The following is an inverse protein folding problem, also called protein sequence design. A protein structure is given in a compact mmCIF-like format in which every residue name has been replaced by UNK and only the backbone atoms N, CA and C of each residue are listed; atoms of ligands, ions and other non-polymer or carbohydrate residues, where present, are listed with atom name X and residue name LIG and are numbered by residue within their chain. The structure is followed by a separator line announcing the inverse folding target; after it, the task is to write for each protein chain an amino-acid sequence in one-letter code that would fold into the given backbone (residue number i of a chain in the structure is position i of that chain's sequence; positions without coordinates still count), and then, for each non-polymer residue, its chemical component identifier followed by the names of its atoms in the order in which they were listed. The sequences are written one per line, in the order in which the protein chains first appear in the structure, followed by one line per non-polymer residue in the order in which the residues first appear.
data_IF_772615956469
#
_entry.id   IF_772615956469
#
_cell.length_a   1.000
_cell.length_b   1.000
_cell.length_c   1.000
_cell.angle_alpha   90.00
_cell.angle_beta   90.00
_cell.angle_gamma   90.00
#
_symmetry.space_group_name_H-M   'P 1'
#
loop_
_entity.id
_entity.type
_entity.pdbx_description
1 polymer ?
#
# COMPACT_ATOMS: atom_id res chain seq x y z
N UNK A 1 6.98 -9.22 -9.38
CA UNK A 1 5.33 -8.72 -8.95
C UNK A 1 4.87 -7.55 -9.82
N UNK A 2 3.52 -7.64 -10.71
CA UNK A 2 3.14 -6.80 -11.81
C UNK A 2 2.35 -5.98 -11.18
N UNK A 3 2.15 -4.46 -11.41
CA UNK A 3 1.19 -3.71 -10.94
C UNK A 3 0.30 -2.90 -12.28
N UNK A 4 -0.87 -2.41 -11.69
CA UNK A 4 -1.08 -2.30 -12.81
C UNK A 4 -0.61 -0.13 -12.62
N UNK A 5 -0.43 0.24 -14.69
CA UNK A 5 0.29 1.22 -14.81
C UNK A 5 -1.01 2.01 -15.34
N UNK A 6 -1.76 3.22 -14.47
CA UNK A 6 -2.85 3.89 -15.32
C UNK A 6 -3.00 4.80 -16.22
N UNK A 7 -1.41 5.06 -16.66
CA UNK A 7 -0.82 5.87 -17.78
C UNK A 7 -0.94 5.28 -19.13
N UNK A 8 -0.21 4.10 -18.84
CA UNK A 8 -0.33 3.17 -19.77
C UNK A 8 -1.29 2.49 -20.36
N UNK A 9 -1.83 1.89 -18.94
CA UNK A 9 -3.03 1.07 -19.19
C UNK A 9 -2.62 -0.37 -19.52
N UNK A 10 -1.48 -0.71 -18.89
CA UNK A 10 -0.68 -1.99 -19.09
C UNK A 10 -0.29 -2.20 -17.77
N UNK A 11 0.04 -3.56 -17.54
CA UNK A 11 0.36 -4.31 -15.99
C UNK A 11 2.11 -4.36 -16.99
N UNK A 12 2.53 -3.75 -15.94
CA UNK A 12 4.19 -3.30 -15.90
C UNK A 12 4.76 -4.70 -14.57
N UNK A 13 6.37 -4.10 -14.71
CA UNK A 13 7.16 -4.49 -13.32
C UNK A 13 6.89 -3.70 -12.65
N UNK A 14 6.52 -4.26 -11.46
CA UNK A 14 6.33 -3.26 -9.72
C UNK A 14 7.80 -2.73 -9.93
N UNK A 15 8.34 -1.72 -9.79
CA UNK A 15 10.44 -1.27 -9.35
C UNK A 15 10.47 -2.08 -7.96
N UNK A 16 11.75 -2.49 -8.36
CA UNK A 16 11.85 -2.59 -6.93
C UNK A 16 11.86 -2.04 -5.38
N UNK A 17 12.57 -0.63 -5.84
CA UNK A 17 12.29 0.12 -4.58
C UNK A 17 10.59 0.42 -4.28
N UNK A 18 9.77 -0.02 -4.56
CA UNK A 18 8.64 -0.34 -4.25
C UNK A 18 7.90 -1.03 -3.36
N UNK A 19 8.59 -2.78 -3.93
CA UNK A 19 8.60 -4.10 -3.41
C UNK A 19 9.06 -3.71 -2.03
N UNK A 20 10.28 -3.14 -1.88
CA UNK A 20 11.16 -3.19 -0.13
C UNK A 20 10.44 -2.18 0.55
N UNK A 21 9.72 -0.96 -0.06
CA UNK A 21 9.17 -0.15 0.80
C UNK A 21 7.83 -0.87 1.24
N UNK A 22 7.13 -1.62 0.62
CA UNK A 22 5.60 -2.32 1.38
C UNK A 22 6.40 -3.39 2.23
N UNK A 23 7.54 -3.93 1.85
CA UNK A 23 7.96 -4.99 3.11
C UNK A 23 8.13 -4.32 4.19
N UNK A 24 8.81 -3.40 3.94
CA UNK A 24 9.30 -2.40 5.49
C UNK A 24 8.35 -1.95 6.10
N UNK A 25 6.88 -1.06 4.95
CA UNK A 25 5.64 -1.07 5.93
C UNK A 25 4.85 -2.07 6.61
N UNK A 26 4.81 -3.01 6.01
CA UNK A 26 4.13 -4.46 6.34
C UNK A 26 4.97 -4.54 7.84
N UNK A 27 6.27 -4.31 7.88
CA UNK A 27 7.22 -5.11 8.74
C UNK A 27 6.89 -3.91 10.13
N UNK A 28 6.77 -2.50 9.39
CA UNK A 28 6.54 -1.30 10.53
C UNK A 28 4.83 -1.65 11.11
N UNK A 29 4.04 -1.64 10.56
CA UNK A 29 2.91 -2.27 10.86
C UNK A 29 2.37 -3.73 11.85
N UNK A 30 2.81 -4.51 11.62
CA UNK A 30 3.15 -6.10 12.59
C UNK A 30 4.15 -5.51 13.69
N UNK A 31 5.35 -4.44 14.04
CA UNK A 31 6.57 -4.55 14.58
C UNK A 31 4.97 -3.68 15.79
N UNK A 32 4.40 -2.79 15.70
CA UNK A 32 3.70 -2.07 16.38
C UNK A 32 2.30 -2.11 16.78
N UNK A 33 2.02 -3.25 15.94
CA UNK A 33 0.00 -3.36 15.94
C UNK A 33 -0.88 -2.52 15.19
N UNK A 34 -0.23 -1.87 14.72
CA UNK A 34 -0.75 -0.68 13.76
C UNK A 34 -1.10 -0.74 12.35
N UNK A 35 -1.94 -0.56 11.96
CA UNK A 35 -1.77 -0.58 10.10
C UNK A 35 -2.50 1.10 9.74
N UNK A 36 -2.25 1.88 8.59
CA UNK A 36 -3.18 2.51 7.96
C UNK A 36 -4.51 1.89 7.44
N UNK A 37 -5.50 2.41 7.64
CA UNK A 37 -6.57 2.17 7.20
C UNK A 37 -7.05 3.18 5.83
N UNK A 38 -8.44 2.79 5.51
CA UNK A 38 -9.15 3.97 4.67
C UNK A 38 -9.70 5.03 4.93
N UNK A 39 -9.64 6.25 4.31
CA UNK A 39 -9.95 7.34 4.75
C UNK A 39 -11.35 7.76 5.26
N UNK A 40 -10.87 8.57 7.09
CA UNK A 40 -12.45 8.91 7.39
C UNK A 40 -12.74 10.13 6.17
N UNK A 41 -14.00 10.71 7.19
CA UNK A 41 -15.30 11.60 6.32
C UNK A 41 -14.66 13.04 5.68
N UNK A 42 -13.05 13.08 6.39
CA UNK A 42 -12.36 14.32 5.76
C UNK A 42 -11.51 14.15 5.00
N UNK A 43 -11.28 12.72 4.96
CA UNK A 43 -9.80 12.47 3.28
C UNK A 43 -8.71 12.07 4.65
N UNK A 44 -8.77 12.03 5.81
CA UNK A 44 -7.71 11.79 6.54
C UNK A 44 -7.73 10.08 6.99
N UNK A 45 -5.97 9.95 6.60
CA UNK A 45 -5.52 8.46 6.89
C UNK A 45 -6.01 8.45 8.11
N UNK A 46 -6.93 6.68 8.60
CA UNK A 46 -7.18 6.36 9.44
C UNK A 46 -6.14 5.21 10.15
N UNK A 47 -5.15 5.56 11.45
CA UNK A 47 -4.57 4.71 11.84
C UNK A 47 -5.29 3.51 12.90
N UNK A 48 -5.16 2.12 12.82
CA UNK A 48 -5.84 1.31 13.89
C UNK A 48 -5.11 0.28 14.18
N UNK A 49 -5.56 -0.97 14.68
CA UNK A 49 -5.16 -1.84 14.93
C UNK A 49 -5.17 -2.60 13.76
N UNK A 50 -3.36 -3.41 13.37
CA UNK A 50 -3.03 -3.80 12.40
C UNK A 50 -3.99 -4.70 11.82
N UNK A 51 -4.37 -4.84 10.73
CA UNK A 51 -5.43 -6.07 9.80
C UNK A 51 -4.82 -6.22 8.51
N UNK A 52 -4.50 -7.78 7.79
CA UNK A 52 -4.63 -8.08 6.89
C UNK A 52 -5.29 -6.78 5.52
N UNK A 53 -6.53 -6.87 5.79
CA UNK A 53 -7.34 -6.01 5.22
C UNK A 53 -6.47 -4.66 4.72
N UNK A 54 -6.08 -4.21 5.74
CA UNK A 54 -5.67 -2.66 5.55
C UNK A 54 -4.16 -3.28 4.93
N UNK A 55 -3.64 -3.86 5.18
CA UNK A 55 -2.38 -4.19 4.15
C UNK A 55 -2.49 -4.18 3.10
N UNK A 56 -3.56 -5.30 2.44
CA UNK A 56 -3.83 -5.89 0.86
C UNK A 56 -4.77 -4.27 0.56
N UNK A 57 -5.43 -3.58 1.14
CA UNK A 57 -5.72 -2.08 0.65
C UNK A 57 -4.21 -1.22 -0.01
N UNK A 58 -3.44 -0.92 1.01
CA UNK A 58 -2.00 -0.76 1.09
C UNK A 58 -1.38 -1.27 -0.64
N UNK A 59 -1.41 -2.64 -0.53
CA UNK A 59 -0.89 -3.41 -1.83
C UNK A 59 -1.57 -3.18 -2.92
N UNK A 60 -3.20 -2.79 -3.17
CA UNK A 60 -4.07 -2.56 -4.24
C UNK A 60 -3.57 -0.38 -4.80
N UNK A 61 -2.97 0.16 -3.94
CA UNK A 61 -2.23 1.23 -3.95
C UNK A 61 -1.72 1.38 -5.37
N UNK A 62 -2.29 1.79 -6.32
CA UNK A 62 -1.69 1.96 -7.47
C UNK A 62 -0.46 2.65 -7.86
N UNK A 63 0.49 2.19 -8.58
CA UNK A 63 1.93 3.32 -8.80
C UNK A 63 1.28 4.66 -9.87
N UNK A 64 1.22 5.22 -9.05
CA UNK A 64 0.78 6.88 -9.41
C UNK A 64 2.57 7.48 -9.75
N UNK A 65 3.43 6.80 -9.47
CA UNK A 65 4.72 7.01 -9.90
C UNK A 65 5.61 6.94 -10.80
N UNK A 66 5.08 6.30 -11.71
CA UNK A 66 5.81 6.34 -13.26
C UNK A 66 4.54 7.28 -14.29
#
# INVERSE_FOLDING_TARGET
MKSWNYKTSEFIETPEKLIKFMQELEALYKKYDLSIAHEDQGGGFIIEKYSDFNMEWMKECTVNFL
#
